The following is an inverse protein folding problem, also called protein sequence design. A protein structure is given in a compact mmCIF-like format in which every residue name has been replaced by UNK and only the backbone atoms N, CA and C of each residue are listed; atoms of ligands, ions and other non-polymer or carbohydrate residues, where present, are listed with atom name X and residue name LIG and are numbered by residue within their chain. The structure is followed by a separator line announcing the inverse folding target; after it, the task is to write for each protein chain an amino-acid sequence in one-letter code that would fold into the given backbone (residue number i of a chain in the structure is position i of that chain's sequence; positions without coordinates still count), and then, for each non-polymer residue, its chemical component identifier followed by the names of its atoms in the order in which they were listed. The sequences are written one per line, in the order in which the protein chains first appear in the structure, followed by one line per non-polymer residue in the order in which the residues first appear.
data_IF_456766387514
#
_entry.id   IF_456766387514
#
_cell.length_a   1.000
_cell.length_b   1.000
_cell.length_c   1.000
_cell.angle_alpha   90.00
_cell.angle_beta   90.00
_cell.angle_gamma   90.00
#
_symmetry.space_group_name_H-M   'P 1'
#
loop_
_entity.id
_entity.type
_entity.pdbx_description
1 polymer ?
#
# COMPACT_ATOMS: atom_id res chain seq x y z
N UNK A 1 55.73 -66.75 -56.93
CA UNK A 1 54.72 -65.35 -56.67
C UNK A 1 54.02 -65.05 -57.17
N UNK A 2 53.13 -65.58 -57.79
CA UNK A 2 51.85 -65.49 -58.28
C UNK A 2 50.48 -66.39 -57.23
N UNK A 3 51.34 -67.46 -56.33
CA UNK A 3 50.66 -67.94 -55.55
C UNK A 3 50.47 -67.18 -53.86
N UNK A 4 51.53 -66.38 -54.23
CA UNK A 4 51.10 -65.59 -52.56
C UNK A 4 50.20 -64.49 -53.13
N UNK A 5 50.48 -64.12 -54.21
CA UNK A 5 49.49 -62.51 -54.62
C UNK A 5 48.15 -62.85 -54.85
N UNK A 6 48.01 -63.98 -55.17
CA UNK A 6 46.54 -65.06 -55.04
C UNK A 6 46.04 -64.74 -53.81
N UNK A 7 46.47 -65.50 -52.78
CA UNK A 7 46.32 -65.66 -51.17
C UNK A 7 46.64 -64.14 -50.67
N UNK A 8 47.01 -63.64 -51.21
CA UNK A 8 46.86 -61.81 -50.55
C UNK A 8 45.49 -61.19 -50.81
N UNK A 9 45.24 -61.69 -52.53
CA UNK A 9 43.61 -61.25 -52.47
C UNK A 9 42.75 -62.22 -51.98
N UNK A 10 42.37 -63.26 -51.53
CA UNK A 10 41.75 -64.07 -51.01
C UNK A 10 41.87 -63.25 -49.33
N UNK A 11 42.93 -62.99 -48.78
CA UNK A 11 42.76 -62.45 -47.24
C UNK A 11 42.05 -61.09 -47.51
N UNK A 12 42.14 -60.28 -48.29
CA UNK A 12 41.53 -59.12 -48.56
C UNK A 12 40.34 -59.06 -49.02
N UNK A 13 39.90 -60.41 -49.75
CA UNK A 13 38.32 -60.60 -49.49
C UNK A 13 37.80 -60.73 -48.97
N UNK A 14 38.41 -61.38 -48.23
CA UNK A 14 38.03 -62.53 -46.84
C UNK A 14 37.76 -61.28 -45.77
N UNK A 15 38.64 -60.63 -45.34
CA UNK A 15 38.26 -59.45 -44.77
C UNK A 15 37.40 -58.53 -45.19
N UNK A 16 37.11 -58.06 -46.04
CA UNK A 16 36.27 -57.13 -46.50
C UNK A 16 34.67 -57.66 -46.29
N UNK A 17 34.69 -59.03 -46.57
CA UNK A 17 33.47 -60.36 -46.30
C UNK A 17 33.20 -59.81 -44.80
N UNK A 18 34.57 -60.23 -43.94
CA UNK A 18 33.98 -60.48 -42.55
C UNK A 18 33.67 -59.06 -42.05
N UNK A 19 34.32 -57.60 -42.94
CA UNK A 19 33.89 -56.27 -42.41
C UNK A 19 32.31 -55.87 -42.97
N UNK A 20 31.99 -55.94 -43.80
CA UNK A 20 30.52 -56.19 -44.25
C UNK A 20 29.46 -56.84 -43.20
N UNK A 21 30.06 -58.17 -42.89
CA UNK A 21 29.09 -59.15 -41.68
C UNK A 21 29.23 -58.62 -40.41
N UNK A 22 30.37 -57.62 -40.17
CA UNK A 22 30.26 -56.82 -38.60
C UNK A 22 29.41 -55.92 -38.96
N UNK A 23 29.23 -55.31 -40.38
CA UNK A 23 28.06 -53.79 -39.88
C UNK A 23 26.88 -54.14 -40.10
N UNK A 24 26.81 -55.30 -41.14
CA UNK A 24 25.14 -56.04 -41.05
C UNK A 24 25.08 -56.68 -39.65
N UNK A 25 25.88 -57.16 -38.84
CA UNK A 25 25.84 -57.51 -37.62
C UNK A 25 25.36 -56.09 -36.44
N UNK A 26 25.86 -55.57 -36.72
CA UNK A 26 25.90 -54.08 -36.07
C UNK A 26 24.72 -53.45 -36.36
N UNK A 27 24.30 -53.09 -37.78
CA UNK A 27 22.78 -52.75 -37.95
C UNK A 27 21.79 -53.69 -37.06
N UNK A 28 21.51 -55.18 -37.10
CA UNK A 28 21.17 -56.18 -36.36
C UNK A 28 20.99 -56.37 -35.36
N UNK A 29 21.90 -55.61 -34.32
CA UNK A 29 22.21 -55.36 -32.82
C UNK A 29 21.36 -53.88 -32.45
N UNK A 30 21.26 -53.00 -33.49
CA UNK A 30 20.71 -51.72 -32.95
C UNK A 30 19.30 -52.16 -33.25
N UNK A 31 18.75 -52.65 -34.19
CA UNK A 31 17.42 -52.75 -34.18
C UNK A 31 16.81 -53.95 -33.34
N UNK A 32 17.54 -54.15 -32.33
CA UNK A 32 16.82 -55.30 -31.00
C UNK A 32 16.85 -54.67 -29.60
N UNK A 33 18.24 -53.32 -29.75
CA UNK A 33 18.32 -52.40 -28.46
C UNK A 33 17.33 -51.92 -28.08
N UNK A 34 16.27 -51.85 -28.03
CA UNK A 34 15.02 -51.17 -27.24
C UNK A 34 14.02 -52.23 -26.79
N UNK A 35 13.94 -53.61 -26.94
CA UNK A 35 13.11 -54.66 -26.58
C UNK A 35 13.95 -55.30 -24.82
N UNK A 36 13.66 -55.27 -23.96
CA UNK A 36 14.31 -55.61 -22.37
C UNK A 36 14.44 -57.51 -23.51
N UNK A 37 15.20 -57.67 -23.61
CA UNK A 37 16.04 -59.13 -23.50
C UNK A 37 16.27 -59.48 -22.09
N UNK A 38 15.37 -60.66 -21.35
CA UNK A 38 16.31 -61.16 -20.32
C UNK A 38 17.30 -61.73 -20.82
N UNK A 39 18.23 -61.29 -20.06
CA UNK A 39 19.84 -62.24 -20.67
C UNK A 39 20.14 -63.03 -19.21
N UNK A 40 20.92 -63.95 -19.33
CA UNK A 40 21.47 -64.81 -18.28
C UNK A 40 20.61 -64.83 -17.19
N UNK A 41 20.93 -64.16 -16.00
CA UNK A 41 19.77 -64.90 -14.84
C UNK A 41 18.84 -64.35 -15.17
N UNK A 42 18.42 -63.25 -15.45
CA UNK A 42 17.13 -62.98 -15.41
C UNK A 42 16.14 -64.00 -16.59
N UNK A 43 16.53 -64.25 -17.64
CA UNK A 43 15.94 -65.08 -18.24
C UNK A 43 16.06 -66.47 -17.24
N UNK A 44 16.72 -67.52 -16.75
CA UNK A 44 16.40 -68.21 -15.79
C UNK A 44 15.59 -67.97 -14.78
N UNK A 45 15.87 -66.80 -14.49
CA UNK A 45 14.57 -66.61 -13.10
C UNK A 45 12.99 -66.68 -13.61
N UNK A 46 12.85 -66.09 -15.01
CA UNK A 46 11.68 -66.41 -15.94
C UNK A 46 11.22 -67.10 -16.39
N UNK A 47 11.97 -68.42 -16.87
CA UNK A 47 11.76 -69.40 -17.17
C UNK A 47 11.48 -70.88 -16.01
N UNK A 48 12.29 -70.21 -14.84
CA UNK A 48 11.97 -71.06 -13.88
C UNK A 48 10.70 -70.83 -13.32
N UNK A 49 9.81 -69.32 -13.26
CA UNK A 49 8.98 -69.34 -12.93
C UNK A 49 7.84 -69.26 -13.69
N UNK A 50 8.17 -69.58 -15.25
CA UNK A 50 6.59 -70.06 -15.98
C UNK A 50 6.53 -71.54 -16.12
N UNK A 51 7.79 -72.27 -15.24
CA UNK A 51 7.69 -73.85 -15.07
C UNK A 51 6.83 -73.88 -13.92
N UNK A 52 7.31 -73.11 -13.02
CA UNK A 52 6.27 -72.77 -11.73
C UNK A 52 5.01 -72.82 -12.23
N UNK A 53 4.47 -72.14 -12.89
CA UNK A 53 3.05 -71.15 -12.94
C UNK A 53 2.54 -72.49 -13.96
N UNK A 54 3.46 -73.08 -14.95
CA UNK A 54 2.55 -74.36 -15.79
C UNK A 54 2.45 -75.51 -15.02
N UNK A 55 3.14 -75.81 -13.81
CA UNK A 55 3.19 -76.71 -13.11
C UNK A 55 1.60 -76.47 -12.09
N UNK A 56 2.12 -75.26 -11.77
CA UNK A 56 0.49 -74.86 -10.78
C UNK A 56 -0.84 -75.25 -11.64
N UNK A 57 -0.75 -74.59 -12.86
CA UNK A 57 -1.95 -74.56 -13.70
C UNK A 57 -2.61 -75.88 -13.95
N UNK A 58 -1.44 -77.00 -14.50
CA UNK A 58 -1.94 -77.98 -14.31
C UNK A 58 -2.18 -78.92 -13.12
N UNK A 59 -1.84 -78.66 -11.87
CA UNK A 59 -2.22 -78.65 -10.80
C UNK A 59 -4.11 -78.60 -10.58
N UNK A 60 -4.17 -77.25 -10.71
CA UNK A 60 -5.43 -76.88 -10.65
C UNK A 60 -6.11 -77.39 -11.45
N UNK A 61 -5.96 -77.30 -12.79
CA UNK A 61 -6.62 -77.93 -13.69
C UNK A 61 -6.75 -79.39 -13.51
N UNK A 62 -6.26 -80.62 -12.85
CA UNK A 62 -6.45 -81.35 -12.25
C UNK A 62 -7.57 -81.19 -10.95
N UNK A 63 -7.51 -80.39 -10.32
CA UNK A 63 -7.95 -80.40 -8.88
C UNK A 63 -9.50 -79.44 -9.60
N UNK A 64 -9.71 -78.92 -10.84
CA UNK A 64 -11.10 -78.75 -11.27
C UNK A 64 -12.01 -79.59 -11.87
N UNK A 65 -10.96 -80.74 -12.54
CA UNK A 65 -11.75 -82.10 -13.01
C UNK A 65 -12.20 -83.31 -11.71
N UNK A 66 -11.36 -82.78 -10.72
CA UNK A 66 -11.86 -83.78 -9.21
C UNK A 66 -13.01 -83.19 -8.73
N UNK A 67 -12.99 -81.68 -8.55
CA UNK A 67 -14.37 -81.04 -8.40
C UNK A 67 -15.51 -81.33 -9.01
N UNK A 68 -15.36 -81.08 -10.18
CA UNK A 68 -16.34 -81.64 -11.10
C UNK A 68 -16.88 -82.85 -11.36
N UNK A 69 -16.04 -84.17 -10.81
CA UNK A 69 -16.35 -85.11 -11.00
C UNK A 69 -17.11 -85.68 -9.91
N UNK A 70 -16.72 -85.18 -8.35
CA UNK A 70 -17.10 -84.63 -6.94
C UNK A 70 -18.76 -84.34 -6.71
N UNK A 71 -18.90 -83.08 -8.06
CA UNK A 71 -20.46 -82.20 -8.01
C UNK A 71 -21.54 -83.57 -8.78
N UNK A 72 -21.09 -84.00 -9.57
CA UNK A 72 -21.47 -84.98 -10.38
C UNK A 72 -21.90 -86.20 -9.97
N UNK A 73 -21.00 -86.91 -8.71
CA UNK A 73 -21.66 -87.61 -7.61
C UNK A 73 -22.46 -87.07 -6.69
N UNK A 74 -22.22 -85.80 -6.27
CA UNK A 74 -23.31 -85.07 -5.52
C UNK A 74 -24.69 -85.07 -5.84
N UNK A 75 -24.79 -84.60 -6.82
CA UNK A 75 -25.75 -84.15 -7.87
C UNK A 75 -26.77 -85.20 -7.92
N UNK A 76 -26.37 -86.51 -8.07
CA UNK A 76 -26.65 -87.81 -8.39
C UNK A 76 -27.29 -88.20 -7.21
N UNK A 77 -25.78 -88.27 -5.81
CA UNK A 77 -26.32 -88.45 -4.50
C UNK A 77 -27.82 -87.64 -4.02
N UNK A 78 -28.09 -86.21 -4.34
CA UNK A 78 -29.52 -85.82 -4.11
C UNK A 78 -30.13 -86.32 -5.14
N UNK A 79 -30.17 -86.43 -6.02
CA UNK A 79 -31.41 -87.06 -6.70
C UNK A 79 -31.80 -88.32 -6.08
N UNK A 80 -30.95 -89.15 -5.83
CA UNK A 80 -31.67 -90.24 -5.15
C UNK A 80 -32.34 -90.13 -3.56
N UNK A 81 -31.43 -89.12 -3.06
CA UNK A 81 -32.26 -89.14 -1.59
C UNK A 81 -33.51 -88.11 -1.74
N UNK A 82 -33.65 -87.42 -2.89
CA UNK A 82 -34.73 -86.37 -2.89
C UNK A 82 -35.67 -87.69 -3.78
N UNK A 83 -35.54 -88.81 -4.25
CA UNK A 83 -36.93 -90.11 -4.75
C UNK A 83 -36.90 -90.49 -3.78
N UNK A 84 -36.04 -90.95 -2.58
CA UNK A 84 -36.04 -91.26 -1.21
C UNK A 84 -37.71 -90.78 -0.41
N UNK A 85 -36.98 -89.37 -0.19
CA UNK A 85 -37.52 -88.52 0.49
C UNK A 85 -39.25 -88.34 -0.02
N UNK A 86 -39.17 -88.36 -1.53
CA UNK A 86 -40.77 -88.58 -1.36
C UNK A 86 -41.49 -89.23 -0.94
N UNK A 87 -40.61 -90.92 -1.53
CA UNK A 87 -41.21 -92.51 -0.99
C UNK A 87 -41.66 -92.27 0.58
N UNK A 88 -40.69 -91.54 1.60
CA UNK A 88 -41.17 -91.54 2.84
C UNK A 88 -42.82 -91.01 3.05
N UNK A 89 -42.10 -89.19 2.38
CA UNK A 89 -43.59 -88.38 2.28
C UNK A 89 -44.33 -89.14 2.20
N UNK A 90 -44.73 -89.91 1.01
CA UNK A 90 -45.87 -90.73 0.71
C UNK A 90 -46.22 -92.09 1.50
N UNK A 91 -45.66 -92.56 1.74
CA UNK A 91 -45.64 -93.34 3.49
C UNK A 91 -46.09 -93.12 4.67
N UNK A 92 -45.64 -92.15 4.52
CA UNK A 92 -46.12 -91.49 6.15
C UNK A 92 -47.41 -90.31 6.03
N UNK A 93 -47.87 -90.20 4.89
CA UNK A 93 -49.42 -89.47 4.27
C UNK A 93 -50.33 -90.38 4.56
N UNK A 94 -49.88 -91.60 4.39
CA UNK A 94 -50.95 -92.70 3.68
C UNK A 94 -50.98 -93.05 5.64
N UNK A 95 -50.01 -93.21 6.11
CA UNK A 95 -50.00 -93.61 7.83
C UNK A 95 -50.89 -92.70 8.65
N UNK A 96 -50.88 -91.74 7.96
CA UNK A 96 -51.78 -90.46 8.80
C UNK A 96 -53.04 -90.70 8.59
N UNK A 97 -53.44 -90.68 7.08
CA UNK A 97 -54.65 -90.86 6.75
C UNK A 97 -55.03 -92.11 7.42
N UNK A 98 -54.66 -93.10 7.48
CA UNK A 98 -55.17 -94.61 8.11
C UNK A 98 -55.60 -94.17 9.44
N UNK A 99 -54.99 -93.05 10.52
CA UNK A 99 -55.18 -93.01 11.29
C UNK A 99 -56.31 -92.06 11.98
N UNK A 100 -57.20 -91.50 10.47
CA UNK A 100 -57.84 -90.01 10.43
C UNK A 100 -57.00 -88.50 10.44
N UNK A 101 -56.06 -88.79 10.49
CA UNK A 101 -55.06 -87.49 10.92
C UNK A 101 -54.54 -87.13 9.06
N UNK A 102 -54.73 -85.61 8.91
CA UNK A 102 -53.96 -85.43 7.52
C UNK A 102 -53.38 -83.95 7.66
N UNK A 103 -52.08 -84.00 7.05
CA UNK A 103 -51.37 -82.86 7.53
C UNK A 103 -50.80 -82.38 8.69
N UNK A 104 -50.14 -83.52 9.34
CA UNK A 104 -49.91 -83.21 10.94
C UNK A 104 -48.23 -83.32 10.73
N UNK A 105 -47.57 -83.54 9.70
CA UNK A 105 -46.37 -83.67 9.38
C UNK A 105 -46.27 -81.96 9.05
N UNK A 106 -47.29 -81.35 7.87
CA UNK A 106 -47.09 -79.65 7.04
C UNK A 106 -47.01 -79.24 8.42
N UNK A 107 -48.05 -79.08 9.59
CA UNK A 107 -48.20 -78.41 10.18
C UNK A 107 -47.21 -78.47 11.17
N UNK A 108 -46.47 -79.88 11.85
CA UNK A 108 -45.34 -80.03 12.17
C UNK A 108 -43.68 -78.80 11.62
N UNK A 109 -43.85 -78.69 10.46
CA UNK A 109 -42.63 -78.32 9.68
C UNK A 109 -43.32 -76.80 9.51
N UNK A 110 -44.64 -76.00 9.43
CA UNK A 110 -45.03 -74.70 9.82
C UNK A 110 -44.73 -74.21 11.26
N UNK A 111 -44.84 -75.07 12.13
CA UNK A 111 -44.34 -74.54 13.90
C UNK A 111 -43.16 -74.82 13.25
N UNK A 112 -42.10 -75.65 12.96
CA UNK A 112 -41.02 -75.58 13.71
C UNK A 112 -39.63 -74.26 12.72
N UNK A 113 -40.54 -74.32 11.86
CA UNK A 113 -40.46 -72.73 10.93
C UNK A 113 -40.08 -71.19 11.57
N UNK A 114 -42.29 -71.27 12.11
CA UNK A 114 -42.80 -70.56 13.22
C UNK A 114 -41.60 -70.49 13.71
N UNK A 115 -41.06 -71.00 14.89
CA UNK A 115 -40.26 -71.41 16.18
C UNK A 115 -38.82 -70.70 15.43
N UNK A 116 -38.51 -71.34 14.52
CA UNK A 116 -36.66 -70.89 13.96
C UNK A 116 -36.61 -69.39 13.51
N UNK A 117 -38.23 -68.93 12.99
CA UNK A 117 -38.33 -67.28 12.82
C UNK A 117 -38.45 -66.56 14.12
N UNK A 118 -39.01 -67.19 15.26
CA UNK A 118 -38.88 -66.10 16.26
C UNK A 118 -37.75 -66.72 17.01
N UNK A 119 -37.03 -67.55 17.13
CA UNK A 119 -36.31 -67.70 17.48
C UNK A 119 -34.88 -66.75 17.10
N UNK A 120 -34.83 -66.73 15.80
CA UNK A 120 -33.99 -65.36 14.67
C UNK A 120 -34.23 -64.36 15.23
N UNK A 121 -36.03 -64.12 15.24
CA UNK A 121 -36.28 -62.50 15.63
C UNK A 121 -36.09 -61.93 17.04
N UNK A 122 -36.27 -62.91 17.74
CA UNK A 122 -35.94 -62.94 19.35
C UNK A 122 -33.94 -62.34 19.95
N UNK A 123 -33.48 -63.24 18.83
CA UNK A 123 -31.60 -62.96 18.56
C UNK A 123 -31.92 -61.73 18.05
N UNK A 124 -32.24 -61.19 16.57
CA UNK A 124 -32.11 -60.00 16.45
C UNK A 124 -32.32 -58.87 17.30
N UNK A 125 -33.51 -58.62 18.11
CA UNK A 125 -34.03 -58.05 19.17
C UNK A 125 -33.21 -57.98 20.47
N UNK A 126 -32.11 -58.92 20.68
CA UNK A 126 -31.23 -59.15 21.89
C UNK A 126 -30.00 -58.28 21.18
N UNK A 127 -29.37 -58.71 20.15
CA UNK A 127 -28.29 -57.63 19.47
C UNK A 127 -29.03 -56.24 19.75
N UNK A 128 -30.03 -55.84 18.78
CA UNK A 128 -30.39 -54.39 19.03
C UNK A 128 -30.92 -54.22 20.55
N UNK A 129 -30.98 -54.70 21.31
CA UNK A 129 -31.36 -54.18 22.96
C UNK A 129 -29.80 -54.25 23.00
N UNK A 130 -28.78 -55.03 23.20
CA UNK A 130 -27.58 -54.51 23.71
C UNK A 130 -26.60 -53.15 23.03
N UNK A 131 -27.12 -53.51 21.58
CA UNK A 131 -26.42 -52.33 20.62
C UNK A 131 -26.89 -50.35 21.17
N UNK A 132 -28.20 -50.68 21.62
CA UNK A 132 -28.83 -49.41 22.30
C UNK A 132 -28.20 -49.36 23.67
N UNK A 133 -28.32 -50.35 24.29
CA UNK A 133 -27.48 -50.19 25.41
C UNK A 133 -26.10 -49.64 25.74
N UNK A 134 -25.11 -50.08 24.32
CA UNK A 134 -23.93 -49.48 24.33
C UNK A 134 -24.05 -48.09 23.55
N UNK A 135 -24.75 -47.97 23.07
CA UNK A 135 -25.31 -45.99 22.25
C UNK A 135 -25.47 -45.55 23.85
N UNK A 136 -26.48 -46.00 24.57
CA UNK A 136 -26.88 -45.40 26.19
C UNK A 136 -25.45 -45.02 26.90
N UNK A 137 -24.92 -45.79 27.33
CA UNK A 137 -23.86 -46.02 28.04
C UNK A 137 -22.42 -44.77 27.04
N UNK A 138 -22.50 -44.91 25.75
CA UNK A 138 -21.67 -44.39 25.52
C UNK A 138 -22.11 -42.88 25.26
N UNK A 139 -23.62 -42.35 25.62
CA UNK A 139 -23.82 -41.10 25.44
C UNK A 139 -23.49 -40.18 26.72
N UNK A 140 -24.15 -41.41 27.56
CA UNK A 140 -23.91 -41.16 29.07
C UNK A 140 -22.59 -40.75 29.46
N UNK A 141 -21.26 -41.64 29.01
CA UNK A 141 -19.82 -41.16 28.97
C UNK A 141 -19.50 -40.38 28.57
N UNK A 142 -20.15 -39.66 27.53
CA UNK A 142 -19.56 -38.38 26.85
C UNK A 142 -20.08 -37.53 27.43
N UNK A 143 -21.80 -37.50 27.72
CA UNK A 143 -22.30 -36.21 28.99
C UNK A 143 -20.95 -35.69 29.93
N UNK A 144 -21.20 -36.98 30.66
CA UNK A 144 -20.03 -36.83 31.94
C UNK A 144 -19.01 -36.55 31.43
N UNK A 145 -18.20 -36.72 30.79
CA UNK A 145 -17.03 -36.13 30.19
C UNK A 145 -17.13 -34.45 29.99
N UNK A 146 -18.22 -34.08 29.16
CA UNK A 146 -18.24 -32.61 28.84
C UNK A 146 -19.04 -32.01 30.39
N UNK A 147 -19.39 -32.52 30.83
CA UNK A 147 -19.85 -31.93 32.18
C UNK A 147 -18.12 -31.82 32.93
N UNK A 148 -17.63 -32.51 33.26
CA UNK A 148 -16.58 -32.47 33.73
C UNK A 148 -15.51 -31.48 33.10
N UNK A 149 -15.20 -31.40 32.21
CA UNK A 149 -14.43 -30.28 31.28
C UNK A 149 -15.14 -29.04 31.45
N UNK A 150 -16.63 -29.08 31.21
CA UNK A 150 -17.27 -27.54 31.40
C UNK A 150 -17.44 -26.79 33.28
N UNK A 151 -17.45 -27.56 33.83
CA UNK A 151 -17.54 -27.16 35.28
C UNK A 151 -15.93 -26.42 35.68
N UNK A 152 -14.66 -26.58 35.66
CA UNK A 152 -13.98 -26.30 36.15
C UNK A 152 -13.88 -24.72 34.95
N UNK A 153 -14.14 -24.58 33.48
CA UNK A 153 -14.53 -23.45 32.71
C UNK A 153 -15.15 -21.91 33.49
N UNK A 154 -16.47 -23.05 33.67
CA UNK A 154 -17.48 -22.32 34.50
C UNK A 154 -16.87 -21.00 35.63
N UNK A 155 -16.44 -22.49 36.62
CA UNK A 155 -15.39 -21.46 37.99
C UNK A 155 -14.49 -20.37 37.64
N UNK A 156 -13.93 -20.90 36.27
CA UNK A 156 -12.47 -20.17 35.69
C UNK A 156 -13.80 -18.77 35.85
N UNK A 157 -14.36 -18.71 34.75
CA UNK A 157 -14.75 -17.46 33.76
C UNK A 157 -15.92 -16.80 35.26
N UNK A 158 -16.09 -17.61 36.28
CA UNK A 158 -16.85 -17.00 37.38
C UNK A 158 -15.64 -15.92 38.27
N UNK A 159 -14.61 -16.62 38.17
CA UNK A 159 -12.98 -15.78 38.94
C UNK A 159 -12.50 -15.05 38.00
N UNK A 160 -12.47 -14.94 37.08
CA UNK A 160 -12.04 -14.16 36.47
C UNK A 160 -13.24 -12.56 36.02
N UNK A 161 -14.34 -12.74 36.29
CA UNK A 161 -15.76 -11.81 36.04
C UNK A 161 -15.42 -11.12 37.27
N UNK A 162 -14.89 -11.99 38.91
CA UNK A 162 -14.75 -10.97 40.04
C UNK A 162 -13.77 -10.03 39.76
N UNK A 163 -12.37 -10.93 39.49
CA UNK A 163 -10.86 -9.31 39.22
C UNK A 163 -11.04 -8.75 38.11
N UNK A 164 -12.16 -8.97 37.03
CA UNK A 164 -12.71 -8.08 36.37
C UNK A 164 -13.49 -6.58 37.13
N UNK A 165 -13.56 -7.35 37.89
CA UNK A 165 -14.89 -6.19 38.44
C UNK A 165 -14.08 -5.36 39.63
N UNK A 166 -13.20 -6.11 40.40
CA UNK A 166 -11.90 -5.38 41.36
C UNK A 166 -11.30 -4.63 40.76
N UNK A 167 -10.80 -4.91 38.97
CA UNK A 167 -9.88 -4.04 38.49
C UNK A 167 -10.58 -3.06 37.66
N UNK A 168 -11.86 -3.27 37.31
CA UNK A 168 -12.54 -1.76 36.94
C UNK A 168 -12.98 -1.16 38.21
N UNK A 169 -13.01 -1.38 39.47
CA UNK A 169 -13.53 -0.66 40.39
C UNK A 169 -11.78 0.25 40.81
N UNK A 170 -10.52 -0.59 40.83
CA UNK A 170 -10.03 0.09 41.35
C UNK A 170 -9.48 1.36 40.02
N UNK A 171 -9.68 1.14 39.05
CA UNK A 171 -9.72 1.43 37.68
C UNK A 171 -10.61 3.40 37.90
N UNK A 172 -12.03 2.81 37.98
CA UNK A 172 -12.34 4.24 38.62
C UNK A 172 -12.19 4.69 39.80
N UNK A 173 -12.17 4.48 40.36
CA UNK A 173 -10.90 5.33 41.72
C UNK A 173 -9.80 5.68 41.52
N UNK A 174 -9.14 5.76 40.65
CA UNK A 174 -7.60 5.64 40.16
C UNK A 174 -8.05 7.31 39.29
N UNK A 175 -9.08 6.78 38.11
CA UNK A 175 -9.56 8.04 37.83
C UNK A 175 -9.79 9.17 38.39
N UNK A 176 -10.78 8.46 39.15
CA UNK A 176 -11.63 9.86 40.16
C UNK A 176 -10.60 10.97 40.44
N UNK A 177 -9.62 9.95 41.35
CA UNK A 177 -8.46 10.68 41.82
C UNK A 177 -7.75 11.72 41.05
N UNK A 178 -7.61 11.05 40.17
CA UNK A 178 -6.08 11.82 38.93
C UNK A 178 -7.35 13.47 38.31
N UNK A 179 -8.50 13.03 37.83
CA UNK A 179 -9.23 14.17 37.60
C UNK A 179 -9.24 14.80 38.69
N UNK A 180 -9.66 14.69 39.64
CA UNK A 180 -9.93 15.82 40.85
C UNK A 180 -8.35 16.51 40.52
N UNK A 181 -7.20 15.75 40.71
CA UNK A 181 -5.81 16.28 40.95
C UNK A 181 -5.74 16.92 40.11
N UNK A 182 -5.82 17.02 38.69
CA UNK A 182 -6.02 17.47 37.28
C UNK A 182 -6.52 18.37 37.23
N UNK A 183 -7.93 18.66 38.28
CA UNK A 183 -8.34 19.54 37.84
C UNK A 183 -7.97 20.88 39.29
N UNK A 184 -7.67 20.37 40.41
CA UNK A 184 -7.26 21.15 41.28
C UNK A 184 -5.86 21.76 40.67
N UNK A 185 -5.16 21.17 39.87
CA UNK A 185 -4.14 21.26 39.36
C UNK A 185 -3.82 22.89 38.19
N UNK A 186 -5.21 22.43 37.33
CA UNK A 186 -5.11 23.50 36.28
C UNK A 186 -5.71 24.58 36.97
N UNK A 187 -6.58 24.36 37.89
CA UNK A 187 -7.11 26.03 38.38
C UNK A 187 -5.89 26.44 39.43
N UNK A 188 -5.17 26.02 40.32
CA UNK A 188 -3.66 26.64 41.08
C UNK A 188 -2.62 27.57 39.47
N UNK A 189 -2.77 26.31 38.24
CA UNK A 189 -2.14 26.54 37.15
C UNK A 189 -2.81 28.27 36.62
N UNK A 190 -3.87 28.06 36.59
CA UNK A 190 -4.38 29.37 36.15
C UNK A 190 -4.56 30.60 37.19
N UNK A 191 -4.67 30.36 38.38
CA UNK A 191 -4.51 31.12 39.07
C UNK A 191 -2.99 32.40 39.07
N UNK A 192 -2.16 30.99 39.37
CA UNK A 192 -0.85 31.38 39.63
C UNK A 192 -0.15 32.41 38.03
N UNK A 193 -0.63 32.13 36.62
CA UNK A 193 -1.01 32.75 35.64
C UNK A 193 -1.54 34.25 36.43
N UNK A 194 -2.67 34.26 36.36
CA UNK A 194 -3.34 35.68 36.25
C UNK A 194 -2.53 36.18 37.29
N UNK A 195 -1.78 35.91 38.14
CA UNK A 195 -1.19 36.74 39.67
C UNK A 195 0.20 37.10 38.87
N UNK A 196 1.03 36.18 37.58
CA UNK A 196 2.09 36.35 37.03
C UNK A 196 1.96 37.71 35.76
N UNK A 197 0.55 37.73 35.35
CA UNK A 197 0.38 38.86 34.34
C UNK A 197 -0.12 40.07 35.10
N UNK A 198 -0.53 39.80 35.99
CA UNK A 198 -1.03 41.13 36.81
C UNK A 198 0.29 42.17 37.65
N UNK A 199 1.09 40.90 37.66
CA UNK A 199 2.39 41.79 37.98
C UNK A 199 3.27 42.19 37.05
N UNK A 200 3.13 41.89 35.91
CA UNK A 200 4.01 41.87 34.88
C UNK A 200 3.38 43.08 34.30
N UNK A 201 1.80 43.41 34.38
CA UNK A 201 1.34 45.16 34.20
C UNK A 201 1.56 45.61 35.24
N UNK A 202 1.95 45.33 36.02
CA UNK A 202 2.15 46.32 37.51
C UNK A 202 3.37 46.90 36.97
N UNK A 203 4.63 46.06 36.28
CA UNK A 203 6.08 46.18 36.49
C UNK A 203 5.88 47.35 35.28
N UNK A 204 5.32 46.82 34.37
CA UNK A 204 5.02 47.70 32.86
C UNK A 204 4.76 48.90 33.23
N UNK A 205 3.87 49.10 33.81
CA UNK A 205 2.89 50.74 34.16
C UNK A 205 3.79 51.36 34.83
N UNK A 206 4.87 50.80 36.72
CA UNK A 206 5.72 51.34 37.52
C UNK A 206 6.89 51.83 36.39
N UNK A 207 7.38 51.22 35.48
CA UNK A 207 8.50 51.17 34.78
C UNK A 207 8.14 52.48 33.80
N UNK A 208 7.10 52.45 33.29
CA UNK A 208 6.61 53.79 32.37
C UNK A 208 6.21 55.33 33.25
N UNK A 209 5.67 55.01 34.44
CA UNK A 209 5.25 55.80 35.32
C UNK A 209 7.06 56.74 35.79
N UNK A 210 7.88 55.89 36.22
CA UNK A 210 8.98 56.04 36.45
C UNK A 210 10.19 56.91 35.33
N UNK A 211 9.97 56.53 34.21
CA UNK A 211 10.05 56.71 32.55
C UNK A 211 9.54 58.68 32.65
N UNK A 212 8.51 58.53 33.36
CA UNK A 212 7.99 59.58 32.92
C UNK A 212 8.36 61.31 34.27
N UNK A 213 8.10 60.47 35.12
CA UNK A 213 9.08 60.94 36.16
C UNK A 213 10.98 61.83 36.11
N UNK A 214 11.65 60.67 34.96
CA UNK A 214 12.85 60.87 35.38
C UNK A 214 12.83 61.75 34.33
N UNK A 215 11.66 62.02 33.34
CA UNK A 215 11.99 62.97 32.18
C UNK A 215 11.67 64.52 32.38
N UNK A 216 10.45 64.14 33.56
CA UNK A 216 10.23 65.63 34.22
C UNK A 216 11.06 66.30 35.23
N UNK A 217 11.79 65.24 36.00
CA UNK A 217 13.01 65.74 36.50
C UNK A 217 14.43 66.49 35.89
N UNK A 218 14.44 65.69 34.88
CA UNK A 218 15.15 65.97 33.55
C UNK A 218 15.05 67.79 33.50
N UNK A 219 13.42 67.86 32.65
CA UNK A 219 13.26 69.33 32.66
C UNK A 219 13.33 70.41 33.60
N UNK A 220 12.76 69.84 34.99
CA UNK A 220 12.90 70.56 36.07
C UNK A 220 14.97 70.84 36.46
N UNK A 221 15.42 70.09 36.33
CA UNK A 221 16.92 69.93 36.98
C UNK A 221 17.67 71.30 35.30
N UNK A 222 16.92 71.35 34.14
CA UNK A 222 17.92 72.50 33.47
C UNK A 222 16.98 73.35 33.44
N UNK A 223 15.58 73.47 33.96
CA UNK A 223 15.20 75.03 34.38
C UNK A 223 15.95 75.57 35.52
N UNK A 224 16.59 74.80 37.19
CA UNK A 224 17.17 75.01 37.88
C UNK A 224 18.33 75.52 37.99
N UNK A 225 18.81 75.06 36.50
CA UNK A 225 20.44 75.43 36.39
C UNK A 225 20.20 76.71 35.05
N UNK A 226 19.31 76.59 34.25
CA UNK A 226 18.94 77.88 33.79
C UNK A 226 18.77 78.88 34.92
N UNK A 227 18.05 78.95 35.97
CA UNK A 227 18.06 79.99 36.94
C UNK A 227 19.53 80.13 37.40
N UNK A 228 20.22 79.43 37.98
CA UNK A 228 20.97 79.53 38.63
C UNK A 228 22.27 80.44 37.59
N UNK A 229 22.37 80.12 36.22
CA UNK A 229 23.02 80.64 35.39
C UNK A 229 23.18 81.95 35.23
N UNK A 230 21.51 82.52 35.29
CA UNK A 230 20.81 83.76 35.36
C UNK A 230 21.38 84.32 36.71
N UNK A 231 21.30 84.02 37.74
CA UNK A 231 21.63 84.42 39.28
C UNK A 231 22.80 84.52 39.07
N UNK A 232 23.64 83.67 38.51
CA UNK A 232 25.36 84.26 38.50
C UNK A 232 25.84 84.56 37.37
N UNK A 233 24.75 85.12 36.62
CA UNK A 233 25.17 86.40 35.39
C UNK A 233 26.11 85.41 34.19
N UNK A 234 26.15 83.88 34.25
CA UNK A 234 27.34 83.16 33.47
C UNK A 234 26.82 83.20 32.28
N UNK A 235 25.79 83.41 31.65
CA UNK A 235 24.78 82.72 30.56
C UNK A 235 25.69 84.32 29.33
N UNK A 236 26.21 83.30 28.61
CA UNK A 236 26.30 84.24 27.33
C UNK A 236 26.85 83.62 25.80
N UNK A 237 25.76 84.07 25.32
CA UNK A 237 25.61 83.07 23.73
C UNK A 237 25.28 83.87 22.29
N UNK A 238 26.31 83.61 21.19
CA UNK A 238 26.34 84.46 20.28
C UNK A 238 25.68 84.07 19.35
N UNK A 239 24.75 84.55 18.76
CA UNK A 239 23.87 84.65 17.52
C UNK A 239 24.09 84.59 16.32
N UNK A 240 23.18 83.84 15.07
CA UNK A 240 24.17 83.32 13.86
C UNK A 240 24.70 85.02 13.24
N UNK A 241 23.71 85.60 13.72
CA UNK A 241 23.81 87.29 13.13
C UNK A 241 25.34 88.71 13.90
N UNK A 242 25.98 88.14 15.02
CA UNK A 242 26.88 88.01 15.31
C UNK A 242 27.20 88.86 16.78
N UNK A 243 25.37 89.26 17.03
CA UNK A 243 24.95 89.83 18.49
C UNK A 243 25.50 88.40 19.60
N UNK A 244 25.80 88.82 20.65
CA UNK A 244 26.01 88.38 21.92
C UNK A 244 24.74 88.80 22.87
N UNK A 245 24.10 87.89 22.93
CA UNK A 245 22.75 87.65 24.16
C UNK A 245 23.80 87.39 25.23
N UNK A 246 23.12 87.95 26.58
CA UNK A 246 23.41 87.98 27.55
C UNK A 246 22.61 87.74 28.90
N UNK A 247 21.38 87.52 28.39
CA UNK A 247 20.22 86.49 29.25
C UNK A 247 19.10 85.99 28.22
N UNK A 248 18.73 85.13 28.77
CA UNK A 248 17.72 83.61 28.16
C UNK A 248 16.46 84.51 27.99
N UNK A 249 15.86 85.66 28.03
CA UNK A 249 14.72 86.45 28.10
C UNK A 249 14.97 87.04 26.27
N UNK A 250 16.21 87.69 26.12
CA UNK A 250 17.19 88.49 25.14
C UNK A 250 17.40 87.62 23.99
N UNK A 251 17.95 85.99 24.27
CA UNK A 251 17.80 84.71 23.30
C UNK A 251 16.59 84.48 22.82
N UNK A 252 15.65 84.11 23.41
CA UNK A 252 14.50 83.78 23.43
C UNK A 252 13.30 85.16 22.53
N UNK A 253 13.82 86.19 22.44
CA UNK A 253 12.83 87.16 21.99
C UNK A 253 13.84 87.31 20.76
N UNK A 254 15.09 87.62 20.59
CA UNK A 254 15.73 87.42 18.82
C UNK A 254 15.43 85.99 18.17
N UNK A 255 15.13 85.02 18.95
CA UNK A 255 14.47 83.80 18.53
C UNK A 255 13.13 83.68 17.48
N UNK A 256 12.48 84.88 18.61
CA UNK A 256 10.66 84.98 18.01
C UNK A 256 10.90 85.65 17.34
N UNK A 257 11.76 86.63 17.24
CA UNK A 257 11.80 87.83 16.10
C UNK A 257 12.19 87.09 14.40
N UNK A 258 12.89 86.03 14.77
CA UNK A 258 13.49 85.39 13.70
C UNK A 258 12.69 84.41 13.00
N UNK A 259 11.80 83.92 14.14
CA UNK A 259 10.89 83.00 13.33
C UNK A 259 9.48 84.11 13.19
N UNK A 260 9.22 84.90 13.51
CA UNK A 260 8.18 85.91 12.85
C UNK A 260 8.16 86.38 11.23
N UNK A 261 9.94 86.66 11.58
CA UNK A 261 10.46 87.13 10.19
C UNK A 261 10.28 85.86 9.23
N UNK A 262 10.47 84.37 9.70
CA UNK A 262 10.37 83.55 8.80
C UNK A 262 9.20 83.33 8.44
N UNK A 263 8.10 83.42 9.29
CA UNK A 263 6.70 83.24 8.96
C UNK A 263 6.31 84.39 7.80
N UNK A 264 6.55 85.52 8.19
CA UNK A 264 6.01 86.49 7.34
C UNK A 264 6.80 86.52 5.71
N UNK A 265 8.21 85.79 5.59
CA UNK A 265 9.04 85.23 4.16
C UNK A 265 8.03 84.58 4.03
N UNK A 266 7.48 83.32 4.85
CA UNK A 266 7.19 82.11 3.93
C UNK A 266 5.57 82.34 3.37
N UNK A 267 4.38 83.24 4.05
CA UNK A 267 3.53 84.00 3.77
C UNK A 267 3.76 85.07 2.53
N UNK A 268 4.79 85.39 2.58
CA UNK A 268 4.79 86.20 1.66
C UNK A 268 4.84 85.48 -0.37
N UNK A 269 6.16 84.43 0.37
CA UNK A 269 6.00 83.17 -0.83
C UNK A 269 4.81 82.48 -1.35
N UNK A 270 3.97 81.82 -0.59
CA UNK A 270 2.60 81.47 -0.53
C UNK A 270 2.06 82.10 -1.02
N UNK A 271 1.63 83.47 -0.85
CA UNK A 271 1.06 84.28 -1.54
C UNK A 271 1.63 84.56 -3.29
N UNK A 272 2.77 85.04 -3.05
CA UNK A 272 2.94 85.46 -4.97
C UNK A 272 3.20 83.69 -5.54
N UNK A 273 3.03 82.45 -4.89
CA UNK A 273 2.80 81.07 -5.63
C UNK A 273 1.23 81.13 -5.99
N UNK A 274 0.73 81.73 -4.99
CA UNK A 274 -1.01 81.55 -5.44
C UNK A 274 -0.99 82.37 -6.85
N UNK A 275 -0.53 83.53 -6.80
CA UNK A 275 -1.27 84.88 -7.60
C UNK A 275 -0.15 84.47 -9.03
N UNK A 276 0.67 83.88 -9.06
CA UNK A 276 1.34 83.42 -10.24
C UNK A 276 0.66 82.16 -10.49
N UNK A 277 0.32 81.48 -9.52
CA UNK A 277 -0.46 80.13 -10.23
C UNK A 277 -1.20 79.77 -11.86
N UNK A 278 -1.74 80.63 -11.74
CA UNK A 278 -2.77 80.64 -12.94
C UNK A 278 -1.49 80.98 -14.14
N UNK A 279 -1.04 82.24 -14.00
CA UNK A 279 -0.48 82.88 -15.21
C UNK A 279 0.85 81.74 -15.57
N UNK A 280 1.61 80.82 -14.45
CA UNK A 280 2.61 80.02 -14.67
C UNK A 280 1.41 79.03 -15.31
N UNK A 281 0.74 78.74 -15.60
CA UNK A 281 0.07 77.55 -15.55
C UNK A 281 -0.54 77.23 -16.70
N UNK A 282 -0.96 78.90 -17.17
CA UNK A 282 -1.25 78.84 -18.63
C UNK A 282 0.37 79.47 -19.77
N UNK A 283 0.95 79.29 -19.30
CA UNK A 283 2.41 79.64 -19.77
C UNK A 283 3.34 78.56 -19.88
N UNK A 284 3.28 77.47 -18.70
CA UNK A 284 3.39 75.90 -18.63
C UNK A 284 2.91 75.43 -20.13
N UNK A 285 1.12 75.89 -20.23
CA UNK A 285 0.38 74.90 -20.90
C UNK A 285 1.11 75.45 -22.69
N UNK A 286 0.90 76.63 -23.16
CA UNK A 286 1.68 77.14 -23.76
C UNK A 286 2.71 76.39 -24.41
N UNK A 287 4.05 76.73 -23.87
CA UNK A 287 5.31 76.15 -23.81
C UNK A 287 5.32 74.66 -24.23
N UNK A 288 4.13 73.96 -23.71
CA UNK A 288 4.08 72.89 -24.05
C UNK A 288 3.39 72.33 -25.66
N UNK A 289 2.24 73.38 -25.61
CA UNK A 289 1.58 73.33 -27.09
C UNK A 289 2.89 73.99 -28.15
N UNK A 290 3.79 74.65 -27.71
CA UNK A 290 4.93 75.23 -28.85
C UNK A 290 5.36 74.03 -28.97
N UNK A 291 6.23 73.23 -27.99
CA UNK A 291 7.07 72.68 -28.01
C UNK A 291 6.19 71.04 -28.53
N UNK A 292 4.93 71.41 -28.95
CA UNK A 292 4.09 70.14 -29.81
C UNK A 292 4.02 70.57 -31.36
N UNK A 293 3.61 71.83 -31.37
CA UNK A 293 3.90 72.16 -32.75
C UNK A 293 5.44 72.35 -33.13
N UNK A 294 6.23 72.86 -32.39
CA UNK A 294 7.64 72.81 -33.52
C UNK A 294 7.88 71.26 -33.61
N UNK A 295 7.57 70.00 -33.06
CA UNK A 295 7.89 68.75 -33.51
C UNK A 295 7.05 68.25 -34.60
N UNK A 296 5.52 68.43 -34.44
CA UNK A 296 5.18 67.83 -35.77
C UNK A 296 5.83 69.03 -36.80
N UNK A 297 6.08 70.15 -36.94
CA UNK A 297 6.89 71.10 -37.80
C UNK A 297 7.82 70.08 -38.44
N UNK A 298 8.99 69.67 -36.96
CA UNK A 298 10.06 68.62 -37.21
C UNK A 298 10.37 67.47 -38.02
N UNK A 299 9.21 67.40 -37.96
CA UNK A 299 8.66 65.57 -37.96
C UNK A 299 8.23 65.36 -39.55
N UNK A 300 7.20 66.31 -40.03
CA UNK A 300 6.78 66.69 -41.29
C UNK A 300 7.91 67.13 -41.68
N UNK A 301 8.91 68.11 -41.79
CA UNK A 301 10.11 68.59 -42.36
C UNK A 301 10.87 67.21 -42.41
N UNK A 302 11.05 66.44 -41.67
CA UNK A 302 11.55 65.15 -41.67
C UNK A 302 10.94 64.02 -43.04
N UNK A 303 9.36 64.23 -42.92
CA UNK A 303 8.96 63.20 -44.20
C UNK A 303 9.23 63.57 -45.16
N UNK A 304 8.99 65.19 -45.16
CA UNK A 304 8.85 65.73 -47.01
C UNK A 304 10.28 65.52 -47.46
N UNK A 305 11.30 65.58 -46.65
CA UNK A 305 12.90 65.26 -47.13
C UNK A 305 12.93 63.67 -47.40
N UNK A 306 12.63 62.77 -46.27
CA UNK A 306 12.54 61.26 -46.77
C UNK A 306 11.54 61.14 -47.84
N UNK A 307 10.48 61.44 -48.17
CA UNK A 307 9.76 61.29 -49.67
C UNK A 307 10.92 61.81 -51.07
N UNK A 308 11.01 63.07 -50.75
CA UNK A 308 11.85 64.05 -51.73
C UNK A 308 13.40 62.70 -51.77
N UNK A 309 14.00 62.58 -51.07
CA UNK A 309 14.92 61.10 -51.27
C UNK A 309 14.31 60.00 -51.54
N UNK A 310 13.30 59.46 -51.12
CA UNK A 310 12.79 58.25 -51.71
C UNK A 310 12.76 58.48 -53.24
N UNK A 311 12.16 59.39 -53.71
CA UNK A 311 11.85 59.74 -55.34
C UNK A 311 12.67 60.19 -55.79
N UNK A 312 13.98 60.73 -55.27
CA UNK A 312 15.54 60.87 -56.13
C UNK A 312 16.02 59.33 -56.22
N UNK A 313 15.97 58.82 -55.33
CA UNK A 313 15.95 57.33 -54.96
C UNK A 313 15.39 56.14 -55.79
N UNK A 314 14.26 56.05 -55.69
CA UNK A 314 13.28 55.61 -57.55
C UNK A 314 13.85 56.22 -58.76
N UNK A 315 14.03 57.71 -58.94
CA UNK A 315 14.59 57.97 -60.52
C UNK A 315 16.12 57.43 -60.42
N UNK A 316 16.62 57.52 -59.69
CA UNK A 316 18.54 56.94 -59.28
C UNK A 316 18.52 55.39 -60.01
N UNK A 317 17.37 54.85 -59.47
CA UNK A 317 17.24 53.18 -59.68
C UNK A 317 16.83 52.59 -60.79
N UNK A 318 15.52 53.73 -61.62
CA UNK A 318 15.49 53.38 -62.75
C UNK A 318 16.83 54.02 -63.71
N UNK A 319 17.42 54.39 -63.45
CA UNK A 319 18.80 55.45 -64.42
C UNK A 319 19.94 54.82 -63.93
N UNK A 320 20.60 53.97 -62.64
CA UNK A 320 21.07 53.19 -63.21
C UNK A 320 21.67 51.19 -63.84
N UNK A 321 19.81 51.69 -64.50
CA UNK A 321 20.34 50.46 -65.38
C UNK A 321 20.48 50.57 -66.71
N UNK A 322 21.38 51.88 -66.74
CA UNK A 322 22.11 52.17 -67.94
C UNK A 322 23.02 53.51 -67.89
N UNK A 323 24.53 53.32 -67.10
CA UNK A 323 25.47 54.01 -67.89
C UNK A 323 26.76 53.55 -66.73
N UNK A 324 27.85 53.69 -67.85
CA UNK A 324 29.28 53.29 -67.37
C UNK A 324 30.21 54.55 -66.80
N UNK A 325 31.29 54.54 -66.31
CA UNK A 325 32.30 55.69 -65.29
C UNK A 325 33.06 56.30 -66.71
N UNK A 326 33.33 57.39 -66.82
CA UNK A 326 34.89 57.52 -67.00
C UNK A 326 35.25 58.93 -65.85
N UNK A 327 36.37 59.17 -66.00
CA UNK A 327 36.87 59.80 -65.38
C UNK A 327 37.27 61.49 -65.75
N UNK A 328 37.48 62.36 -65.15
CA UNK A 328 38.69 63.28 -65.18
C UNK A 328 38.55 65.04 -64.29
N UNK A 329 39.12 65.12 -63.62
CA UNK A 329 39.89 66.85 -63.97
C UNK A 329 39.55 67.01 -62.64
N UNK A 330 40.39 68.27 -61.57
CA UNK A 330 40.13 69.10 -61.01
C UNK A 330 40.29 70.65 -61.40
N UNK A 331 40.62 71.73 -61.15
CA UNK A 331 41.20 72.57 -59.89
C UNK A 331 40.61 73.44 -58.82
N UNK A 332 41.35 73.80 -57.81
CA UNK A 332 41.89 74.38 -56.91
C UNK A 332 41.00 76.12 -57.05
N UNK A 333 41.39 76.40 -55.92
CA UNK A 333 41.47 77.97 -55.86
C UNK A 333 40.44 78.80 -54.28
N UNK A 334 40.81 78.79 -53.23
CA UNK A 334 42.08 79.82 -52.47
C UNK A 334 41.48 81.02 -52.61
N UNK A 335 40.62 82.03 -52.09
CA UNK A 335 41.27 83.36 -50.93
C UNK A 335 40.17 83.46 -49.92
#
# INVERSE_FOLDING_TARGET
KEQVQQRLALVRRDNATVAADLQGKAAQFEEVKGKPVLKGEEFRKYASELRGKTAQYKRMKQELAELRAEWGVLSRTQAILDAEAKKVSSFLGEAEARRGLSGYQDTQDELEKVSQQKAEVDEVKGKTLEEISHVVEEINGQIKARKNRLAPQIKDLRTLRVKFQEQESEYLEKKQRHDNTKAGLDTETAKLQAECDAAENEVSHEESTCHYYTSLHSIEQVKMERVQADRQQQFSRTMPDGTTVSSYVELYEAKLKQQDQAIKELRERQHSVQENREPNMKQVKLYKNLGKLLRCKQDMQKAARAELNQMAHENEQDTNVFTMPEEHGEPQGLD
#
